data_IF_971164421473
#
_entry.id   IF_971164421473
#
_cell.length_a   1.000
_cell.length_b   1.000
_cell.length_c   1.000
_cell.angle_alpha   90.00
_cell.angle_beta   90.00
_cell.angle_gamma   90.00
#
_symmetry.space_group_name_H-M   'P 1'
#
loop_
_entity.id
_entity.type
_entity.pdbx_description
1 polymer ?
#
# COMPACT_ATOMS: atom_id res chain seq x y z
N UNK A 1 3.59 -5.67 -19.02
CA UNK A 1 4.80 -4.90 -18.87
C UNK A 1 4.96 -4.81 -17.40
N UNK A 2 6.05 -4.36 -17.34
CA UNK A 2 6.83 -3.81 -15.69
C UNK A 2 7.33 -2.27 -16.05
N UNK A 3 7.26 -1.60 -15.83
CA UNK A 3 7.51 -0.23 -16.04
C UNK A 3 8.29 0.14 -14.47
N UNK A 4 9.63 1.00 -14.65
CA UNK A 4 10.07 1.22 -13.55
C UNK A 4 9.93 2.73 -13.77
N UNK A 5 8.96 3.25 -12.62
CA UNK A 5 8.38 4.57 -12.67
C UNK A 5 9.02 5.85 -11.46
N UNK A 6 10.11 5.01 -10.56
CA UNK A 6 10.80 5.94 -9.58
C UNK A 6 11.62 5.50 -8.37
N UNK A 7 12.89 5.88 -7.83
CA UNK A 7 13.76 5.62 -7.60
C UNK A 7 13.28 6.69 -5.65
N UNK A 8 12.97 5.79 -5.10
CA UNK A 8 12.56 6.36 -3.70
C UNK A 8 14.02 7.31 -2.84
N UNK A 9 13.89 8.71 -2.91
CA UNK A 9 14.64 9.40 -2.20
C UNK A 9 15.22 8.98 -0.52
N UNK A 10 16.66 8.27 -0.76
CA UNK A 10 17.19 7.86 0.89
C UNK A 10 16.94 9.21 1.52
N UNK A 11 17.30 10.33 1.52
CA UNK A 11 17.19 11.42 2.35
C UNK A 11 15.75 12.00 2.91
N UNK A 12 14.89 11.70 1.98
CA UNK A 12 13.45 12.00 2.41
C UNK A 12 12.86 10.98 3.34
N UNK A 13 12.74 9.40 3.08
CA UNK A 13 12.31 8.56 3.86
C UNK A 13 13.10 8.03 4.52
N UNK A 14 14.76 8.13 4.60
CA UNK A 14 15.50 8.11 5.86
C UNK A 14 15.82 6.32 5.77
N UNK A 15 15.51 5.64 5.00
CA UNK A 15 15.72 4.49 4.80
C UNK A 15 17.47 4.23 4.02
N UNK A 16 17.60 3.16 4.28
CA UNK A 16 19.33 2.72 3.65
C UNK A 16 18.82 1.46 3.30
N UNK A 17 18.81 1.98 1.75
CA UNK A 17 19.01 1.05 0.39
C UNK A 17 18.00 2.00 -0.72
N UNK A 18 18.54 0.57 -1.92
CA UNK A 18 17.67 1.49 -3.22
C UNK A 18 16.10 0.55 -3.44
N UNK A 19 15.10 1.62 -2.93
CA UNK A 19 13.74 0.88 -3.69
C UNK A 19 13.11 1.72 -4.38
N UNK A 20 12.62 0.74 -5.25
CA UNK A 20 11.85 1.47 -6.33
C UNK A 20 10.73 1.30 -6.56
N UNK A 21 9.54 2.04 -7.11
CA UNK A 21 8.19 1.80 -7.11
C UNK A 21 8.23 1.57 -8.70
N UNK A 22 7.16 0.71 -8.70
CA UNK A 22 7.44 -0.34 -10.27
C UNK A 22 5.61 -0.38 -10.01
N UNK A 23 5.35 0.00 -11.71
CA UNK A 23 4.20 -0.40 -12.55
C UNK A 23 4.45 -2.08 -12.84
N UNK A 24 3.18 -2.55 -12.34
CA UNK A 24 2.78 -4.07 -13.00
C UNK A 24 1.87 -4.26 -12.88
N UNK A 25 0.73 -4.08 -13.34
CA UNK A 25 -1.05 -4.75 -12.95
C UNK A 25 -0.98 -6.05 -13.31
N UNK A 26 -0.29 -6.71 -14.09
CA UNK A 26 -0.74 -8.29 -13.91
C UNK A 26 -0.56 -8.64 -12.66
N UNK A 27 0.75 -8.36 -12.06
CA UNK A 27 1.16 -9.08 -10.50
C UNK A 27 0.40 -8.29 -9.87
N UNK A 28 -0.23 -6.99 -9.61
CA UNK A 28 -0.92 -6.47 -8.79
C UNK A 28 -2.76 -7.63 -8.73
N UNK A 29 -2.92 -7.36 -10.22
CA UNK A 29 -4.12 -8.57 -10.25
C UNK A 29 -3.85 -9.84 -9.94
N UNK A 30 -2.89 -10.45 -10.01
CA UNK A 30 -2.94 -11.50 -9.62
C UNK A 30 -2.97 -12.03 -8.09
N UNK A 31 -1.98 -11.12 -7.35
CA UNK A 31 -1.81 -10.66 -5.89
C UNK A 31 -3.38 -10.66 -5.64
N UNK A 32 -4.33 -9.98 -5.77
CA UNK A 32 -5.38 -9.59 -5.27
C UNK A 32 -6.44 -10.63 -5.89
N UNK A 33 -5.88 -11.81 -6.38
CA UNK A 33 -7.05 -12.77 -7.16
C UNK A 33 -7.89 -12.50 -8.10
N UNK A 34 -8.01 -11.03 -8.80
CA UNK A 34 -8.28 -11.00 -9.62
C UNK A 34 -7.75 -11.10 -11.39
N UNK A 35 -9.06 -11.82 -12.23
CA UNK A 35 -8.55 -12.27 -12.82
C UNK A 35 -8.41 -11.69 -14.40
N UNK A 36 -9.02 -10.16 -14.01
CA UNK A 36 -8.99 -9.06 -15.10
C UNK A 36 -8.80 -7.52 -14.62
N UNK A 37 -8.58 -6.64 -15.61
CA UNK A 37 -9.53 -5.42 -14.97
C UNK A 37 -10.32 -4.78 -15.11
N UNK A 38 -11.60 -5.95 -15.73
CA UNK A 38 -12.87 -5.66 -15.69
C UNK A 38 -13.63 -5.82 -14.33
N UNK A 39 -12.82 -6.13 -13.59
CA UNK A 39 -13.15 -6.46 -12.34
C UNK A 39 -13.02 -5.34 -11.42
N UNK A 40 -11.98 -5.05 -11.49
CA UNK A 40 -11.63 -3.50 -10.97
C UNK A 40 -12.90 -2.62 -11.06
N UNK A 41 -13.21 -2.67 -12.32
CA UNK A 41 -14.16 -1.24 -12.88
C UNK A 41 -15.85 -2.15 -12.38
N UNK A 42 -16.04 -3.25 -12.12
CA UNK A 42 -16.77 -3.54 -11.83
C UNK A 42 -17.00 -3.60 -10.42
N UNK A 43 -15.97 -3.57 -9.72
CA UNK A 43 -16.00 -3.51 -8.01
C UNK A 43 -15.58 -2.41 -7.81
N UNK A 44 -15.57 -1.60 -8.66
CA UNK A 44 -15.35 0.15 -8.46
C UNK A 44 -13.75 0.16 -6.88
N UNK A 45 -13.43 -0.77 -7.10
CA UNK A 45 -11.90 -0.82 -6.93
C UNK A 45 -10.95 0.41 -6.98
N UNK A 46 -10.80 1.06 -6.30
CA UNK A 46 -9.61 2.50 -6.03
C UNK A 46 -8.64 2.03 -6.39
N UNK A 47 -7.99 1.88 -7.27
CA UNK A 47 -6.36 1.56 -7.96
C UNK A 47 -5.06 2.00 -7.41
N UNK A 48 -5.52 3.31 -6.64
CA UNK A 48 -4.64 3.78 -6.01
C UNK A 48 -4.24 3.04 -4.85
N UNK A 49 -4.90 2.25 -4.18
CA UNK A 49 -4.91 1.41 -3.15
C UNK A 49 -4.17 0.21 -3.54
N UNK A 50 -4.25 -0.15 -4.60
CA UNK A 50 -3.56 -1.60 -5.27
C UNK A 50 -2.37 -1.63 -5.35
N UNK A 51 -1.59 -2.00 -3.89
CA UNK A 51 0.02 -1.88 -3.84
C UNK A 51 0.14 -3.22 -3.38
N UNK A 52 2.16 -3.40 -3.54
CA UNK A 52 2.34 -4.81 -2.97
C UNK A 52 3.81 -4.12 -2.80
N UNK A 53 4.41 -4.60 -1.73
CA UNK A 53 5.62 -4.62 -0.78
C UNK A 53 6.21 -5.63 -0.66
N UNK A 54 7.63 -5.33 -1.34
CA UNK A 54 8.58 -7.07 -1.96
C UNK A 54 9.81 -6.59 -1.63
N UNK A 55 10.44 -7.51 -1.25
CA UNK A 55 12.13 -7.45 -1.07
C UNK A 55 12.41 -8.03 -2.26
N UNK A 56 13.76 -7.26 -3.11
CA UNK A 56 13.87 -7.63 -4.28
C UNK A 56 15.13 -8.57 -4.13
N UNK A 57 15.34 -9.53 -5.47
CA UNK A 57 15.62 -10.11 -5.98
C UNK A 57 17.23 -10.39 -6.95
N UNK A 58 16.41 -8.59 -7.37
CA UNK A 58 17.43 -8.36 -8.47
C UNK A 58 18.44 -7.17 -7.05
N UNK A 59 20.24 -7.77 -7.39
CA UNK A 59 20.62 -7.00 -6.87
C UNK A 59 21.13 -5.49 -6.83
N UNK A 60 20.38 -4.81 -7.76
CA UNK A 60 20.24 -3.46 -7.59
C UNK A 60 19.82 -2.69 -7.00
N UNK A 61 18.48 -3.20 -6.39
CA UNK A 61 17.79 -2.53 -5.45
C UNK A 61 17.54 -3.64 -4.22
N UNK A 62 17.24 -3.28 -2.74
CA UNK A 62 16.78 -3.88 -1.82
C UNK A 62 15.49 -4.41 -1.45
N UNK A 63 14.06 -3.30 -1.79
CA UNK A 63 12.70 -3.62 -2.46
C UNK A 63 12.33 -2.77 -2.97
N UNK A 64 10.91 -3.76 -3.57
CA UNK A 64 9.81 -3.06 -4.48
C UNK A 64 8.64 -2.73 -3.97
N UNK A 65 8.24 -1.59 -4.32
CA UNK A 65 6.58 -1.28 -4.19
C UNK A 65 6.12 -0.87 -5.39
N UNK A 66 5.67 -2.48 -5.72
CA UNK A 66 4.54 -2.55 -6.75
C UNK A 66 3.25 -2.05 -6.90
N UNK A 67 2.80 -1.03 -8.01
CA UNK A 67 1.69 -0.31 -8.00
C UNK A 67 0.99 -1.09 -9.66
N UNK A 68 -0.69 -0.72 -8.82
CA UNK A 68 -1.47 -0.80 -10.32
C UNK A 68 -1.32 -0.07 -11.49
N UNK A 69 -1.28 1.49 -11.25
CA UNK A 69 -1.39 2.13 -12.21
C UNK A 69 -0.71 3.52 -11.50
N UNK A 70 0.56 3.40 -12.31
CA UNK A 70 1.43 4.42 -11.34
C UNK A 70 1.17 6.22 -11.65
N UNK A 71 0.15 6.42 -12.84
CA UNK A 71 -0.51 7.69 -12.81
C UNK A 71 -1.46 7.68 -12.05
N UNK A 72 -2.33 6.81 -11.63
CA UNK A 72 -3.51 7.20 -10.54
C UNK A 72 -2.87 7.19 -9.51
N UNK A 73 -2.02 6.51 -9.32
CA UNK A 73 -0.97 6.39 -7.69
C UNK A 73 -0.44 7.77 -7.45
N UNK A 74 -0.12 8.50 -8.34
CA UNK A 74 0.46 9.74 -7.87
C UNK A 74 -1.00 10.61 -8.13
N UNK A 75 -1.89 10.53 -8.70
CA UNK A 75 -2.51 11.39 -8.75
C UNK A 75 -3.25 12.55 -7.34
N UNK A 76 -3.07 11.74 -6.23
CA UNK A 76 -3.29 12.54 -4.69
C UNK A 76 -1.56 12.23 -4.21
N UNK A 77 -1.41 13.21 -3.93
CA UNK A 77 0.29 13.18 -3.39
C UNK A 77 0.04 12.91 -1.46
N UNK A 78 -1.25 13.01 -1.15
CA UNK A 78 -1.34 13.14 -0.01
C UNK A 78 -1.21 11.24 0.29
N UNK A 79 -2.36 10.62 -0.37
CA UNK A 79 -2.46 9.23 -0.50
C UNK A 79 -1.18 8.55 -1.11
N UNK A 80 -0.54 8.70 -2.04
CA UNK A 80 0.47 8.70 -2.53
C UNK A 80 1.73 8.07 -1.02
N UNK A 81 1.86 9.45 -0.69
CA UNK A 81 2.90 9.32 0.77
C UNK A 81 2.69 8.59 1.43
N UNK A 82 1.27 8.68 1.77
CA UNK A 82 0.98 8.23 2.83
C UNK A 82 0.87 6.80 2.95
N UNK A 83 0.83 6.32 1.42
CA UNK A 83 0.76 4.94 1.20
C UNK A 83 2.52 3.79 1.22
N UNK A 84 3.01 5.16 0.94
CA UNK A 84 4.68 5.23 0.71
C UNK A 84 5.36 4.88 1.39
N UNK A 85 4.71 5.79 2.95
CA UNK A 85 5.67 5.18 4.26
C UNK A 85 5.06 4.16 4.70
N UNK A 86 3.68 3.86 5.08
CA UNK A 86 2.79 2.83 5.58
C UNK A 86 4.34 1.15 5.07
N UNK A 87 3.93 1.22 3.45
CA UNK A 87 5.05 0.16 2.68
C UNK A 87 6.22 0.07 3.45
N UNK A 88 7.01 1.17 3.30
CA UNK A 88 8.16 1.49 4.56
C UNK A 88 7.86 0.61 5.89
N UNK A 89 7.02 1.21 6.73
CA UNK A 89 7.04 0.58 7.85
C UNK A 89 7.20 -0.95 7.95
N UNK A 90 6.69 -1.99 6.73
CA UNK A 90 6.70 -2.93 7.15
C UNK A 90 8.22 -3.46 6.75
N UNK A 91 9.25 -3.10 6.63
CA UNK A 91 10.55 -2.83 6.78
C UNK A 91 11.24 -2.91 8.53
N UNK A 92 10.59 -2.12 9.04
CA UNK A 92 10.37 -2.12 10.57
C UNK A 92 9.95 -3.12 11.27
N UNK A 93 8.73 -3.28 10.71
CA UNK A 93 7.01 -4.29 11.58
C UNK A 93 7.23 -5.46 10.63
N UNK A 94 8.18 -6.34 10.49
CA UNK A 94 7.70 -7.16 9.10
C UNK A 94 6.79 -8.44 9.64
N UNK A 95 5.76 -8.90 9.15
CA UNK A 95 4.95 -9.59 9.03
C UNK A 95 5.68 -10.74 8.19
N UNK A 96 5.49 -12.24 8.92
CA UNK A 96 5.45 -13.55 7.89
C UNK A 96 4.38 -13.69 7.23
N UNK A 97 4.47 -14.87 6.11
CA UNK A 97 3.67 -14.92 5.58
C UNK A 97 2.69 -15.66 5.93
N UNK A 98 1.38 -15.33 5.78
CA UNK A 98 -0.12 -16.23 6.17
C UNK A 98 -0.67 -15.47 7.46
N UNK A 99 0.35 -14.49 7.84
CA UNK A 99 -0.25 -13.86 9.21
C UNK A 99 -0.86 -12.81 8.42
N UNK A 100 -2.13 -12.17 9.19
CA UNK A 100 -2.71 -10.97 9.70
C UNK A 100 -2.03 -10.34 11.06
N UNK A 101 -1.15 -9.38 11.16
CA UNK A 101 -0.72 -8.93 11.97
C UNK A 101 -1.10 -7.51 12.13
N UNK A 102 -2.08 -7.14 13.02
CA UNK A 102 -3.04 -6.33 12.82
C UNK A 102 -1.88 -4.99 13.84
N UNK A 103 -1.55 -5.18 14.81
CA UNK A 103 -0.35 -4.63 15.51
C UNK A 103 0.77 -3.92 14.48
N UNK A 104 0.91 -4.90 13.75
CA UNK A 104 1.98 -4.25 12.31
C UNK A 104 1.57 -3.28 11.47
N UNK A 105 0.54 -3.76 10.94
CA UNK A 105 -0.56 -2.74 10.67
C UNK A 105 -0.74 -1.46 10.95
N UNK A 106 -1.08 -1.51 12.29
CA UNK A 106 -1.16 -0.40 12.88
C UNK A 106 0.01 0.56 12.75
N UNK A 107 1.39 -0.16 13.27
CA UNK A 107 2.41 0.53 13.61
C UNK A 107 3.22 1.20 11.89
N UNK A 108 2.77 0.42 10.83
CA UNK A 108 3.32 1.15 9.78
C UNK A 108 2.13 2.17 9.05
N UNK A 109 0.73 2.20 9.91
CA UNK A 109 0.60 3.03 9.44
C UNK A 109 0.57 4.53 10.17
N UNK A 110 1.24 3.97 11.44
CA UNK A 110 1.68 4.85 12.21
C UNK A 110 2.89 5.84 11.65
N UNK A 111 3.74 4.96 11.26
CA UNK A 111 5.19 5.45 10.90
C UNK A 111 3.98 6.62 9.42
N UNK A 112 3.31 6.55 8.95
CA UNK A 112 3.03 7.18 7.93
C UNK A 112 2.58 8.91 8.97
N UNK A 113 1.60 8.48 10.09
CA UNK A 113 1.31 9.79 10.75
C UNK A 113 2.41 10.73 10.97
N UNK A 114 3.84 10.09 12.12
CA UNK A 114 4.72 10.89 12.21
C UNK A 114 4.94 11.41 11.37
N UNK A 115 5.23 11.04 10.03
CA UNK A 115 5.78 12.11 8.62
C UNK A 115 4.85 12.73 8.31
N UNK A 116 3.75 13.18 8.80
CA UNK A 116 3.06 14.63 8.59
C UNK A 116 1.91 13.62 7.45
N UNK A 117 1.37 12.53 7.46
CA UNK A 117 0.44 11.90 6.36
C UNK A 117 -0.59 11.36 6.92
N UNK A 118 -0.87 11.81 8.35
CA UNK A 118 -2.48 11.56 9.03
C UNK A 118 -3.48 12.05 8.40
N UNK A 119 -3.89 12.84 7.39
CA UNK A 119 -5.02 13.28 6.47
C UNK A 119 -4.72 11.94 5.25
N UNK A 120 -3.74 11.45 4.83
CA UNK A 120 -3.54 10.76 3.98
C UNK A 120 -4.16 9.21 4.04
N UNK A 121 -3.58 8.87 5.46
CA UNK A 121 -3.63 8.01 5.87
C UNK A 121 -4.92 7.73 6.03
N UNK A 122 -5.61 8.65 6.88
CA UNK A 122 -7.10 8.81 7.37
C UNK A 122 -8.15 8.46 5.78
N UNK A 123 -7.66 9.25 4.61
CA UNK A 123 -8.28 8.92 3.51
C UNK A 123 -7.79 7.10 2.88
N UNK A 124 -6.66 6.83 2.76
CA UNK A 124 -6.27 5.33 2.73
C UNK A 124 -7.32 4.26 3.16
N UNK A 125 -7.34 4.63 4.45
CA UNK A 125 -8.64 3.57 5.62
C UNK A 125 -9.80 3.82 4.94
N UNK A 126 -10.43 5.02 4.55
CA UNK A 126 -11.94 5.20 4.61
C UNK A 126 -12.41 4.67 2.75
N UNK A 127 -10.99 4.67 1.95
CA UNK A 127 -11.08 4.38 0.70
C UNK A 127 -11.14 2.42 0.73
N UNK A 128 -10.16 2.11 1.45
CA UNK A 128 -10.26 0.58 2.09
C UNK A 128 -11.01 -0.06 2.96
N UNK A 129 -11.98 0.96 3.58
CA UNK A 129 -12.94 0.49 3.61
C UNK A 129 -14.08 0.42 3.01
N UNK A 130 -14.50 1.23 2.32
CA UNK A 130 -15.51 1.26 1.09
C UNK A 130 -15.31 0.31 0.20
N UNK A 131 -13.85 -0.03 -0.02
CA UNK A 131 -13.47 -1.22 -1.01
C UNK A 131 -13.73 -2.60 -0.54
N UNK A 132 -13.63 -2.54 0.99
CA UNK A 132 -13.93 -4.11 1.91
C UNK A 132 -15.34 -4.40 2.04
N UNK A 133 -16.53 -3.15 2.31
CA UNK A 133 -17.97 -3.28 2.19
C UNK A 133 -18.38 -3.45 1.32
N UNK A 134 -17.64 -3.44 -0.02
CA UNK A 134 -17.97 -3.34 -1.40
C UNK A 134 -17.81 -5.32 -2.10
N UNK A 135 -16.79 -5.59 -1.37
CA UNK A 135 -16.35 -6.79 -1.73
C UNK A 135 -16.97 -7.86 -0.54
N UNK A 136 -17.68 -7.54 0.21
CA UNK A 136 -18.08 -7.92 0.81
C UNK A 136 -17.05 -9.26 1.81
N UNK A 137 -16.26 -8.34 2.22
CA UNK A 137 -14.42 -8.77 3.05
C UNK A 137 -14.59 -8.26 3.94
N UNK A 138 -15.42 -9.25 5.76
CA UNK A 138 -15.61 -8.87 6.65
C UNK A 138 -13.94 -8.54 7.19
N UNK A 139 -13.01 -9.18 7.03
CA UNK A 139 -11.67 -9.62 7.49
C UNK A 139 -10.79 -7.94 7.41
N UNK A 140 -10.85 -7.87 6.40
CA UNK A 140 -10.69 -6.33 5.73
C UNK A 140 -11.48 -5.25 6.32
N UNK A 141 -12.72 -5.30 6.32
CA UNK A 141 -13.41 -4.56 6.83
C UNK A 141 -13.51 -4.04 8.51
N UNK A 142 -13.27 -5.31 9.34
CA UNK A 142 -12.77 -5.44 10.59
C UNK A 142 -11.34 -5.02 10.95
N UNK A 143 -9.99 -5.13 9.81
CA UNK A 143 -9.01 -4.81 10.46
C UNK A 143 -8.96 -3.79 9.96
N UNK A 144 -9.46 -2.58 9.03
CA UNK A 144 -9.63 -1.57 8.99
C UNK A 144 -10.10 -0.26 10.08
N UNK A 145 -11.14 -0.73 10.45
CA UNK A 145 -12.08 -0.62 11.44
C UNK A 145 -11.20 -0.03 12.13
N UNK A 146 -10.74 -1.10 13.03
CA UNK A 146 -9.51 -1.18 14.12
C UNK A 146 -8.46 -0.29 13.84
N UNK A 147 -7.93 -0.29 12.82
CA UNK A 147 -6.93 0.50 12.42
C UNK A 147 -7.29 2.23 12.67
N UNK A 148 -8.56 2.75 12.31
CA UNK A 148 -9.07 3.61 12.16
C UNK A 148 -9.29 4.13 13.57
N UNK A 149 -9.45 3.23 14.43
CA UNK A 149 -9.95 3.64 15.82
C UNK A 149 -8.50 3.69 16.73
N UNK A 150 -7.17 3.01 16.28
CA UNK A 150 -6.19 3.57 16.81
C UNK A 150 -5.83 4.78 16.71
N UNK A 151 -5.73 5.23 15.24
CA UNK A 151 -5.08 6.31 15.05
C UNK A 151 -5.69 7.76 14.65
N UNK A 152 -7.01 7.59 14.55
CA UNK A 152 -8.08 8.84 14.54
C UNK A 152 -8.81 9.49 15.60
N UNK A 153 -9.27 7.67 16.62
CA UNK A 153 -9.66 8.25 17.69
C UNK A 153 -9.07 9.06 18.97
#
# INVERSE_FOLDING_TARGET
>A
MICFCEELDESKYGQSGKIAVLENKTAVLKAFGLKSERWITLLEIDTRLLTLFYQSLDPAFDWFVVVYDYQAFCSDPEIKEAILWHELGHIQHPVHEHQHNLESEIQCDHLAVVNGYKNGIGKVLELTLKMANRLNNDLLAKMTSERQMKLLG
#
